data_IF_745153448135
#
_entry.id   IF_745153448135
#
_cell.length_a   1.000
_cell.length_b   1.000
_cell.length_c   1.000
_cell.angle_alpha   90.00
_cell.angle_beta   90.00
_cell.angle_gamma   90.00
#
_symmetry.space_group_name_H-M   'P 1'
#
loop_
_entity.id
_entity.type
_entity.pdbx_description
1 polymer ?
#
# COMPACT_ATOMS: atom_id res chain seq x y z
N UNK A 1 1.31 -25.24 -9.50
CA UNK A 1 1.93 -24.02 -10.01
C UNK A 1 1.62 -22.86 -9.05
N UNK A 2 1.55 -22.33 -7.76
CA UNK A 2 1.11 -21.17 -6.52
C UNK A 2 1.17 -19.98 -7.65
N UNK A 3 1.00 -19.73 -9.53
CA UNK A 3 1.13 -18.61 -9.93
C UNK A 3 -0.05 -18.07 -9.92
N UNK A 4 -0.18 -16.76 -9.39
CA UNK A 4 -1.42 -15.90 -9.18
C UNK A 4 -1.91 -15.94 -7.51
N UNK A 5 -0.99 -16.97 -6.79
CA UNK A 5 -1.67 -16.58 -5.50
C UNK A 5 -1.04 -15.51 -4.35
N UNK A 6 -2.27 -15.36 -4.04
CA UNK A 6 -1.95 -13.86 -3.41
C UNK A 6 -2.33 -13.75 -1.41
N UNK A 7 -2.75 -15.06 -1.15
CA UNK A 7 -2.72 -15.62 0.16
C UNK A 7 -1.30 -15.77 0.83
N UNK A 8 -0.57 -15.03 1.79
CA UNK A 8 0.55 -15.17 1.50
C UNK A 8 1.12 -16.31 2.97
N UNK A 9 -0.30 -16.23 3.58
CA UNK A 9 0.08 -18.05 4.40
C UNK A 9 -0.01 -18.37 3.71
N UNK A 10 -0.82 -19.39 2.45
CA UNK A 10 -0.23 -20.33 1.52
C UNK A 10 1.04 -20.55 1.13
N UNK A 11 1.56 -18.94 0.72
CA UNK A 11 2.83 -19.11 -0.03
C UNK A 11 3.89 -19.42 1.19
N UNK A 12 3.86 -18.86 2.01
CA UNK A 12 5.03 -19.25 3.32
C UNK A 12 4.68 -20.53 3.58
N UNK A 13 3.31 -21.15 3.68
CA UNK A 13 3.30 -22.84 4.30
C UNK A 13 4.08 -23.62 3.42
N UNK A 14 4.01 -23.16 2.08
CA UNK A 14 4.46 -24.23 0.86
C UNK A 14 5.72 -23.77 0.78
N UNK A 15 6.30 -22.21 0.70
CA UNK A 15 8.20 -22.23 0.88
C UNK A 15 8.83 -23.28 2.23
N UNK A 16 8.25 -23.09 3.28
CA UNK A 16 8.42 -23.98 4.48
C UNK A 16 8.70 -25.47 4.27
N UNK A 17 8.19 -26.04 3.07
CA UNK A 17 8.28 -27.19 2.75
C UNK A 17 8.81 -27.24 1.58
N UNK A 18 9.51 -26.29 1.03
CA UNK A 18 10.22 -26.34 -0.53
C UNK A 18 11.70 -26.78 -0.11
N UNK A 19 12.13 -27.70 -0.97
CA UNK A 19 13.94 -27.84 -0.74
C UNK A 19 14.91 -26.35 -0.37
N UNK A 20 15.82 -26.61 0.05
CA UNK A 20 16.80 -25.51 -0.11
C UNK A 20 17.06 -24.79 -1.11
N UNK A 21 17.01 -23.84 -1.22
CA UNK A 21 17.50 -23.31 -2.65
C UNK A 21 15.97 -23.01 -3.46
N UNK A 22 15.19 -23.44 -2.98
CA UNK A 22 13.67 -23.27 -3.83
C UNK A 22 13.32 -21.45 -3.58
N UNK A 23 12.59 -21.09 -4.69
CA UNK A 23 12.33 -19.54 -4.51
C UNK A 23 11.38 -19.03 -5.38
N UNK A 24 10.43 -18.40 -5.21
CA UNK A 24 9.13 -17.84 -6.09
C UNK A 24 9.54 -15.95 -6.10
N UNK A 25 9.45 -15.92 -7.50
CA UNK A 25 9.12 -14.02 -7.35
C UNK A 25 7.91 -14.09 -6.73
N UNK A 26 7.56 -12.67 -6.37
CA UNK A 26 6.58 -11.87 -6.02
C UNK A 26 6.42 -10.10 -6.76
N UNK A 27 5.33 -10.25 -6.74
CA UNK A 27 4.93 -8.49 -7.27
C UNK A 27 3.68 -8.17 -6.61
N UNK A 28 4.08 -6.76 -6.23
CA UNK A 28 2.87 -5.88 -5.61
C UNK A 28 1.20 -6.34 -6.48
N UNK A 29 0.51 -6.54 -6.02
CA UNK A 29 -0.99 -6.53 -5.97
C UNK A 29 -1.71 -5.73 -6.37
N UNK A 30 -1.37 -4.61 -6.14
CA UNK A 30 -1.78 -3.01 -6.34
C UNK A 30 -0.79 -2.43 -6.93
N UNK A 31 -0.39 -1.43 -8.23
CA UNK A 31 0.13 0.14 -8.31
C UNK A 31 0.46 0.76 -6.96
N UNK A 32 1.13 1.70 -6.88
CA UNK A 32 1.35 2.51 -5.67
C UNK A 32 0.50 3.80 -5.72
N UNK A 33 -0.08 3.51 -6.45
CA UNK A 33 -1.16 4.52 -6.67
C UNK A 33 -2.93 4.16 -6.14
N UNK A 34 -2.88 2.67 -5.80
CA UNK A 34 -4.35 2.21 -5.34
C UNK A 34 -4.39 2.59 -4.07
N UNK A 35 -5.59 2.69 -3.44
CA UNK A 35 -6.00 3.16 -2.07
C UNK A 35 -5.18 1.83 -1.72
N UNK A 36 -5.41 0.50 -1.68
CA UNK A 36 -5.06 -0.64 -1.63
C UNK A 36 -3.54 -0.89 -1.83
N UNK A 37 -3.08 -0.01 -2.08
CA UNK A 37 -1.12 -0.69 -2.04
C UNK A 37 -1.07 -1.14 -0.96
N UNK A 38 -0.44 -2.21 -0.63
CA UNK A 38 0.42 -2.30 0.93
C UNK A 38 1.48 -2.97 0.62
N UNK A 39 2.65 -2.87 1.25
CA UNK A 39 3.83 -4.01 1.34
C UNK A 39 3.60 -5.33 1.57
N UNK A 40 2.71 -5.78 2.07
CA UNK A 40 1.89 -7.39 1.89
C UNK A 40 0.82 -7.47 0.84
N UNK A 41 0.38 -6.98 -0.08
CA UNK A 41 -0.76 -7.15 -1.00
C UNK A 41 0.19 -7.53 -1.70
N UNK A 42 0.75 -9.13 -1.90
CA UNK A 42 1.84 -9.53 -2.68
C UNK A 42 1.06 -10.75 -3.56
N UNK A 43 1.90 -10.51 -5.20
CA UNK A 43 1.31 -11.93 -5.90
C UNK A 43 2.43 -12.52 -6.16
N UNK A 44 2.36 -14.10 -5.88
CA UNK A 44 3.32 -14.98 -7.25
C UNK A 44 3.15 -14.52 -8.45
N UNK A 45 4.35 -14.39 -8.95
CA UNK A 45 4.43 -14.23 -10.56
C UNK A 45 5.54 -14.70 -11.15
N UNK A 46 5.75 -15.38 -12.43
CA UNK A 46 6.94 -15.06 -12.90
C UNK A 46 8.32 -14.00 -13.11
N UNK A 47 9.05 -14.95 -13.67
CA UNK A 47 10.04 -13.72 -13.86
C UNK A 47 9.74 -12.87 -14.98
N UNK A 48 9.16 -12.65 -15.81
CA UNK A 48 9.29 -12.17 -17.25
C UNK A 48 7.38 -11.13 -16.68
N UNK A 49 7.20 -11.11 -15.38
CA UNK A 49 5.87 -10.43 -15.29
C UNK A 49 6.45 -9.70 -13.79
N UNK A 50 7.65 -9.84 -13.33
CA UNK A 50 8.08 -8.91 -12.72
C UNK A 50 8.17 -7.39 -13.18
N UNK A 51 7.93 -6.63 -12.67
CA UNK A 51 8.21 -4.98 -12.91
C UNK A 51 9.41 -4.34 -12.75
N UNK A 52 9.87 -3.31 -12.63
CA UNK A 52 11.02 -3.00 -11.47
C UNK A 52 11.47 -2.98 -10.61
N UNK A 53 10.42 -2.97 -9.99
CA UNK A 53 10.46 -3.50 -7.84
C UNK A 53 9.99 -4.96 -8.48
N UNK A 54 10.43 -5.71 -7.24
CA UNK A 54 9.88 -7.28 -6.91
C UNK A 54 10.81 -8.02 -6.26
N UNK A 55 10.32 -8.85 -5.08
CA UNK A 55 10.27 -9.55 -4.41
C UNK A 55 10.69 -10.66 -4.61
N UNK A 56 11.52 -11.75 -4.05
CA UNK A 56 11.90 -13.21 -4.02
C UNK A 56 11.32 -13.68 -2.28
N UNK A 57 10.80 -15.02 -2.74
CA UNK A 57 10.33 -15.20 -1.31
C UNK A 57 11.06 -17.06 -1.64
N UNK A 58 12.09 -17.20 -0.41
CA UNK A 58 12.45 -18.73 0.01
C UNK A 58 12.28 -19.02 1.52
N UNK A 59 12.87 -20.29 2.07
CA UNK A 59 13.11 -20.76 2.88
C UNK A 59 14.08 -20.00 4.02
N UNK A 60 14.96 -19.31 3.39
CA UNK A 60 16.00 -18.46 4.21
C UNK A 60 15.24 -17.03 4.59
N UNK A 61 14.39 -16.26 3.56
CA UNK A 61 13.75 -14.92 4.04
C UNK A 61 13.26 -14.76 2.62
N UNK A 62 12.44 -13.41 2.73
CA UNK A 62 12.16 -12.28 1.56
C UNK A 62 13.03 -11.30 1.74
N UNK A 63 13.53 -10.64 -0.36
CA UNK A 63 14.39 -10.00 -0.34
C UNK A 63 13.60 -9.11 -1.39
N UNK A 64 13.19 -7.64 -1.25
CA UNK A 64 12.76 -6.81 -1.70
C UNK A 64 14.12 -5.88 -2.82
N UNK A 65 13.31 -6.01 -4.22
CA UNK A 65 14.77 -5.44 -4.92
C UNK A 65 14.00 -4.16 -5.21
N UNK A 66 14.61 -3.05 -5.49
CA UNK A 66 13.94 -1.85 -6.16
C UNK A 66 15.04 -0.67 -6.54
N UNK A 67 15.31 -0.45 -8.11
CA UNK A 67 15.96 0.44 -9.00
C UNK A 67 16.76 1.24 -8.10
N UNK A 68 17.89 0.95 -8.25
CA UNK A 68 18.79 1.93 -7.12
C UNK A 68 19.02 2.48 -6.05
N UNK A 69 18.69 0.97 -5.06
CA UNK A 69 18.42 0.77 -3.61
C UNK A 69 19.15 -0.23 -3.03
N UNK A 70 19.46 -0.42 -2.36
CA UNK A 70 19.99 -1.84 -1.71
C UNK A 70 18.94 -2.90 -1.02
N UNK A 71 19.43 -4.51 -1.54
CA UNK A 71 18.18 -5.06 -1.52
C UNK A 71 17.88 -5.09 0.24
N UNK A 72 16.43 -5.14 0.52
CA UNK A 72 15.94 -5.36 1.56
C UNK A 72 15.53 -6.85 2.03
N UNK A 73 16.75 -7.50 2.97
CA UNK A 73 16.03 -9.15 3.24
C UNK A 73 15.68 -8.86 4.60
N UNK A 74 14.37 -10.12 4.69
CA UNK A 74 14.11 -9.85 5.68
C UNK A 74 13.89 -11.53 6.00
N UNK A 75 14.47 -12.01 7.30
CA UNK A 75 13.87 -13.17 7.78
C UNK A 75 12.78 -13.88 7.80
N UNK A 76 11.81 -15.13 6.71
CA UNK A 76 10.82 -15.76 6.51
C UNK A 76 10.08 -15.81 7.89
N UNK A 77 10.50 -16.53 9.02
CA UNK A 77 9.82 -15.56 10.59
C UNK A 77 9.64 -14.96 10.70
N UNK A 78 10.68 -13.64 10.30
CA UNK A 78 10.06 -12.42 10.74
C UNK A 78 8.85 -11.38 9.55
N UNK A 79 8.95 -12.00 8.17
CA UNK A 79 7.96 -11.84 7.57
C UNK A 79 6.60 -12.00 7.69
N UNK A 80 6.47 -13.66 8.33
CA UNK A 80 5.55 -14.45 8.64
C UNK A 80 5.07 -13.77 9.97
N UNK A 81 5.67 -13.34 10.70
CA UNK A 81 4.98 -12.57 12.04
C UNK A 81 4.30 -11.50 11.57
N UNK A 82 5.18 -11.15 10.84
CA UNK A 82 4.73 -9.51 10.33
C UNK A 82 3.81 -9.18 9.74
N UNK A 83 3.67 -10.20 8.98
CA UNK A 83 2.42 -10.60 7.54
C UNK A 83 1.16 -10.71 8.24
N UNK A 84 1.45 -11.65 9.92
CA UNK A 84 0.26 -11.95 10.44
C UNK A 84 -0.03 -10.55 11.47
N UNK A 85 0.98 -9.99 11.98
CA UNK A 85 0.62 -8.61 12.23
C UNK A 85 -0.22 -7.70 11.77
N UNK A 86 0.16 -7.42 10.56
CA UNK A 86 -0.20 -6.73 9.76
C UNK A 86 -1.43 -6.93 9.14
N UNK A 87 -2.09 -8.27 8.84
CA UNK A 87 -3.36 -8.54 8.68
C UNK A 87 -4.69 -8.58 9.80
N UNK A 88 -3.74 -8.68 10.96
CA UNK A 88 -4.75 -8.52 12.12
C UNK A 88 -4.83 -6.96 12.21
N UNK A 89 -3.72 -6.10 12.36
CA UNK A 89 -3.93 -4.53 11.98
C UNK A 89 -4.70 -3.80 11.45
N UNK A 90 -4.71 -4.32 10.14
CA UNK A 90 -5.95 -3.59 9.34
C UNK A 90 -7.42 -3.98 9.56
N UNK A 91 -7.82 -4.97 10.13
CA UNK A 91 -9.10 -5.38 10.66
C UNK A 91 -9.29 -4.02 11.86
N UNK A 92 -8.48 -3.63 12.51
CA UNK A 92 -9.02 -2.52 13.84
C UNK A 92 -10.03 -1.71 13.12
N UNK A 93 -10.98 -1.65 13.85
CA UNK A 93 -11.88 -0.95 13.38
C UNK A 93 -11.76 0.79 12.85
N UNK A 94 -10.62 1.51 13.70
CA UNK A 94 -9.87 2.46 13.34
C UNK A 94 -9.18 2.57 11.87
N UNK A 95 -8.66 1.45 11.60
CA UNK A 95 -7.85 1.37 10.44
C UNK A 95 -8.86 1.01 9.16
N UNK A 96 -10.01 0.66 9.51
CA UNK A 96 -10.93 0.37 8.44
C UNK A 96 -11.73 1.27 8.47
N UNK A 97 -12.04 2.16 9.13
CA UNK A 97 -12.40 3.54 8.76
C UNK A 97 -11.81 4.54 8.55
N UNK A 98 -10.63 4.67 9.08
CA UNK A 98 -9.61 5.66 8.91
C UNK A 98 -9.24 6.55 6.97
N UNK A 99 -9.26 5.56 5.80
CA UNK A 99 -9.22 6.06 4.70
C UNK A 99 -11.02 6.50 4.35
N UNK A 100 -12.23 6.16 4.74
CA UNK A 100 -12.95 6.84 4.69
C UNK A 100 -13.16 7.93 5.45
N UNK A 101 -12.80 8.15 6.70
CA UNK A 101 -12.87 9.21 6.87
C UNK A 101 -12.13 10.29 6.78
N UNK A 102 -10.77 10.22 6.29
CA UNK A 102 -9.44 11.53 5.75
C UNK A 102 -9.92 11.76 4.17
N UNK A 103 -11.09 11.23 3.58
CA UNK A 103 -11.55 11.55 2.19
C UNK A 103 -12.40 12.04 2.42
N UNK A 104 -13.36 12.01 3.47
CA UNK A 104 -14.63 13.25 4.15
C UNK A 104 -13.97 14.01 4.71
N UNK A 105 -12.94 14.28 5.70
CA UNK A 105 -12.59 15.18 6.10
C UNK A 105 -11.75 16.25 5.04
N UNK A 106 -10.58 15.51 3.87
CA UNK A 106 -10.27 16.39 2.82
C UNK A 106 -11.42 17.08 2.26
N UNK A 107 -12.46 16.29 1.41
CA UNK A 107 -13.74 16.93 1.06
C UNK A 107 -14.45 18.17 1.65
N UNK A 108 -14.44 18.00 3.38
CA UNK A 108 -15.16 19.29 3.65
C UNK A 108 -14.06 20.19 4.07
N UNK A 109 -13.08 19.79 4.13
CA UNK A 109 -12.13 21.26 4.37
C UNK A 109 -11.65 21.85 3.17
N UNK A 110 -11.44 21.35 1.51
CA UNK A 110 -11.86 21.97 0.61
C UNK A 110 -13.35 22.57 0.10
N UNK A 111 -14.39 21.85 0.77
CA UNK A 111 -15.41 22.54 0.39
C UNK A 111 -15.58 24.16 1.05
N UNK A 112 -15.31 24.04 3.02
CA UNK A 112 -15.13 25.28 3.57
C UNK A 112 -14.13 25.96 2.93
N UNK A 113 -13.17 25.74 2.33
CA UNK A 113 -12.04 27.10 1.55
C UNK A 113 -12.76 27.39 0.68
N UNK A 114 -13.22 26.66 -0.19
CA UNK A 114 -13.92 27.31 -1.68
C UNK A 114 -15.30 28.33 -0.81
N UNK A 115 -16.14 27.96 0.30
CA UNK A 115 -16.97 29.10 0.09
C UNK A 115 -16.42 30.46 1.09
N UNK A 116 -15.24 30.02 1.79
CA UNK A 116 -14.49 31.49 2.45
C UNK A 116 -13.83 32.31 1.24
N UNK A 117 -13.19 31.50 0.47
CA UNK A 117 -12.72 32.05 -0.90
C UNK A 117 -13.95 32.97 -1.57
N UNK A 118 -14.61 32.60 -1.67
CA UNK A 118 -15.58 33.08 -2.72
C UNK A 118 -16.28 33.94 -2.10
N UNK A 119 -16.71 33.87 -0.74
CA UNK A 119 -16.93 34.76 0.15
C UNK A 119 -16.13 36.26 -0.08
N UNK A 120 -14.81 36.14 0.03
CA UNK A 120 -13.80 37.17 0.61
C UNK A 120 -13.52 37.51 -1.14
N UNK A 121 -13.70 37.09 -1.70
CA UNK A 121 -14.27 37.60 -3.40
C UNK A 121 -14.72 38.65 -3.22
N UNK A 122 -16.47 38.13 -3.08
CA UNK A 122 -17.20 38.78 -3.13
C UNK A 122 -17.27 40.57 -2.46
N UNK A 123 -16.81 40.01 -1.24
CA UNK A 123 -16.44 41.29 -0.35
C UNK A 123 -15.56 41.92 -0.93
N UNK A 124 -14.77 41.93 -1.72
CA UNK A 124 -13.44 42.49 -2.42
C UNK A 124 -13.96 43.36 -3.35
N UNK A 125 -15.06 42.36 -4.04
CA UNK A 125 -15.06 42.97 -5.71
C UNK A 125 -16.82 44.29 -4.97
N UNK A 126 -16.71 43.82 -4.43
CA UNK A 126 -18.46 45.38 -3.89
C UNK A 126 -17.98 46.16 -2.90
N UNK A 127 -16.28 45.88 -2.26
CA UNK A 127 -16.10 46.74 -1.04
C UNK A 127 -15.76 48.29 -1.19
N UNK A 128 -15.74 48.77 -2.46
CA UNK A 128 -15.82 50.05 -3.36
C UNK A 128 -16.74 50.64 -3.68
N UNK A 129 -17.64 50.18 -3.81
CA UNK A 129 -19.47 50.47 -3.93
C UNK A 129 -19.93 51.99 -2.97
N UNK A 130 -19.73 52.00 -1.83
CA UNK A 130 -19.68 53.10 -1.53
C UNK A 130 -18.64 54.58 -1.02
N UNK A 131 -18.13 55.02 -1.63
CA UNK A 131 -17.54 55.94 -1.84
C UNK A 131 -17.62 56.77 -3.13
N UNK A 132 -19.01 56.88 -3.21
CA UNK A 132 -19.57 58.60 -4.14
C UNK A 132 -20.64 58.77 -3.01
#
# INVERSE_FOLDING_TARGET
MLHGQTDMDKVIRYIRQAPDGFFLYLAHLYSRNDTRHSYYNLKVVSYEQCGREYFTISNSGVSYYRPGEEVEFTPLENFAKEYYRYTRLIQIKVFTTFRMWKAFMVWYKNIRVKKVTVAAKGLNDHLFLLQD
#
